data_IF_111130367795
#
_entry.id   IF_111130367795
#
_cell.length_a   1.000
_cell.length_b   1.000
_cell.length_c   1.000
_cell.angle_alpha   90.00
_cell.angle_beta   90.00
_cell.angle_gamma   90.00
#
_symmetry.space_group_name_H-M   'P 1'
#
loop_
_entity.id
_entity.type
_entity.pdbx_description
1 polymer ?
#
# COMPACT_ATOMS: atom_id res chain seq x y z
N UNK A 1 -4.31 -22.53 -8.95
CA UNK A 1 -4.29 -21.60 -9.02
C UNK A 1 -3.11 -20.47 -7.84
N UNK A 2 -3.25 -20.83 -6.86
CA UNK A 2 -2.45 -20.47 -5.58
C UNK A 2 -1.07 -19.98 -5.94
N UNK A 3 -0.42 -21.65 -6.62
CA UNK A 3 1.20 -21.62 -7.18
C UNK A 3 1.18 -20.51 -8.24
N UNK A 4 0.76 -19.86 -8.93
CA UNK A 4 1.12 -19.18 -9.94
C UNK A 4 1.05 -18.05 -9.58
N UNK A 5 0.36 -17.44 -8.47
CA UNK A 5 0.65 -16.27 -7.69
C UNK A 5 1.17 -15.75 -6.89
N UNK A 6 1.55 -16.88 -6.04
CA UNK A 6 3.02 -16.92 -5.15
C UNK A 6 3.96 -17.04 -5.92
N UNK A 7 4.66 -17.68 -6.88
CA UNK A 7 5.82 -17.55 -8.30
C UNK A 7 5.31 -15.74 -8.84
N UNK A 8 4.57 -15.55 -9.12
CA UNK A 8 4.30 -13.71 -9.36
C UNK A 8 4.57 -12.78 -8.73
N UNK A 9 4.04 -13.27 -6.94
CA UNK A 9 4.45 -12.49 -6.07
C UNK A 9 6.06 -12.28 -5.72
N UNK A 10 6.68 -13.67 -5.46
CA UNK A 10 7.93 -13.45 -5.86
C UNK A 10 9.09 -12.72 -6.72
N UNK A 11 8.83 -13.00 -8.18
CA UNK A 11 9.49 -12.98 -9.25
C UNK A 11 9.18 -11.88 -9.70
N UNK A 12 7.75 -11.11 -9.48
CA UNK A 12 7.74 -9.71 -10.44
C UNK A 12 7.56 -8.50 -9.33
N UNK A 13 8.11 -7.16 -9.70
CA UNK A 13 8.32 -5.82 -9.06
C UNK A 13 6.52 -5.83 -8.37
N UNK A 14 6.78 -5.01 -7.46
CA UNK A 14 5.25 -5.18 -6.76
C UNK A 14 5.00 -4.08 -7.78
N UNK A 15 3.64 -4.46 -7.26
CA UNK A 15 2.29 -3.39 -8.07
C UNK A 15 2.31 -2.21 -7.44
N UNK A 16 2.92 -1.00 -7.47
CA UNK A 16 2.30 0.16 -7.15
C UNK A 16 0.75 0.47 -6.94
N UNK A 17 0.60 0.81 -5.89
CA UNK A 17 -0.39 1.65 -5.58
C UNK A 17 -0.58 2.58 -4.80
N UNK A 18 -1.50 3.70 -5.23
CA UNK A 18 -1.98 5.19 -4.61
C UNK A 18 -3.36 4.91 -4.05
N UNK A 19 -3.18 5.20 -2.63
CA UNK A 19 -4.35 5.49 -1.79
C UNK A 19 -4.90 6.64 -1.55
N UNK A 20 -6.13 7.33 -1.74
CA UNK A 20 -6.37 8.56 -1.95
C UNK A 20 -7.67 8.62 -0.88
N UNK A 21 -7.58 9.55 -0.13
CA UNK A 21 -8.61 9.85 1.11
C UNK A 21 -9.84 10.90 0.24
N UNK A 22 -10.93 10.78 0.01
CA UNK A 22 -11.52 11.74 -0.25
C UNK A 22 -12.77 12.32 0.99
N UNK A 23 -13.83 12.12 1.12
CA UNK A 23 -14.80 11.85 2.43
C UNK A 23 -14.78 10.85 2.83
N UNK A 24 -13.81 10.75 3.36
CA UNK A 24 -13.80 9.13 4.21
C UNK A 24 -13.26 9.44 5.80
N UNK A 25 -14.20 8.95 6.58
CA UNK A 25 -13.81 8.27 8.28
C UNK A 25 -11.94 7.89 8.63
N UNK A 26 -10.95 7.46 7.71
CA UNK A 26 -10.43 6.81 7.93
C UNK A 26 -10.00 5.63 8.63
N UNK A 27 -11.19 5.23 9.04
CA UNK A 27 -12.09 4.14 9.07
C UNK A 27 -11.62 2.50 8.47
N UNK A 28 -11.78 2.87 7.15
CA UNK A 28 -11.26 2.06 6.23
C UNK A 28 -9.70 1.71 6.22
N UNK A 29 -8.56 2.57 6.21
CA UNK A 29 -7.59 2.19 6.82
C UNK A 29 -7.18 1.60 8.24
N UNK A 30 -8.07 2.03 9.34
CA UNK A 30 -7.93 1.39 10.23
C UNK A 30 -8.22 -0.17 10.15
N UNK A 31 -9.32 -0.47 9.48
CA UNK A 31 -9.81 -2.02 9.20
C UNK A 31 -8.24 -2.86 8.12
N UNK A 32 -7.80 -2.00 7.73
CA UNK A 32 -6.79 -2.42 6.75
C UNK A 32 -5.70 -2.94 7.93
N UNK A 33 -5.52 -2.07 8.65
CA UNK A 33 -4.06 -2.23 9.53
C UNK A 33 -4.35 -3.30 10.67
N UNK A 34 -5.70 -3.41 10.95
CA UNK A 34 -5.92 -4.78 11.84
C UNK A 34 -6.40 -6.00 10.86
N UNK A 35 -5.91 -6.01 9.76
CA UNK A 35 -6.32 -7.08 8.74
C UNK A 35 -5.48 -8.19 9.11
N UNK A 36 -5.87 -9.21 9.21
CA UNK A 36 -5.42 -10.51 9.73
C UNK A 36 -4.52 -11.63 8.56
N UNK A 37 -5.19 -11.53 7.85
CA UNK A 37 -4.86 -12.46 6.45
C UNK A 37 -4.83 -11.55 5.49
N UNK A 38 -3.95 -10.93 4.31
CA UNK A 38 -2.72 -10.64 5.25
C UNK A 38 -2.75 -9.82 5.88
N UNK A 39 -1.76 -9.61 7.13
CA UNK A 39 -0.84 -8.47 8.13
C UNK A 39 -0.67 -6.99 6.77
N UNK A 40 -0.71 -6.36 7.52
CA UNK A 40 -0.83 -5.29 6.34
C UNK A 40 0.51 -4.96 6.49
N UNK A 41 1.40 -5.33 7.23
CA UNK A 41 2.81 -5.11 6.86
C UNK A 41 2.87 -6.32 6.03
N UNK A 42 2.71 -7.07 5.99
CA UNK A 42 2.88 -8.48 4.59
C UNK A 42 2.31 -7.89 3.38
N UNK A 43 1.24 -7.29 3.63
CA UNK A 43 0.45 -6.27 2.57
C UNK A 43 1.34 -5.67 1.99
N UNK A 44 1.89 -4.41 2.83
CA UNK A 44 2.92 -3.37 1.97
C UNK A 44 4.04 -4.10 1.74
N UNK A 45 4.60 -4.99 2.38
CA UNK A 45 6.07 -5.24 2.08
C UNK A 45 6.36 -6.74 1.03
N UNK A 46 5.20 -7.44 1.09
CA UNK A 46 5.19 -8.71 0.12
C UNK A 46 4.06 -8.56 -1.29
N UNK A 47 3.47 -7.79 -0.81
CA UNK A 47 2.28 -7.95 -1.65
C UNK A 47 2.20 -6.96 -2.85
N UNK A 48 2.45 -5.52 -2.52
CA UNK A 48 2.03 -3.98 -3.23
C UNK A 48 2.89 -3.52 -2.57
N UNK A 49 3.65 -2.28 -3.23
CA UNK A 49 4.06 -1.02 -3.20
C UNK A 49 3.22 -0.15 -2.97
N UNK A 50 2.87 0.72 -1.76
CA UNK A 50 2.00 1.55 -1.12
C UNK A 50 2.78 2.75 -1.09
N UNK A 51 2.85 3.53 -2.50
CA UNK A 51 3.84 4.42 -2.61
C UNK A 51 3.11 5.88 -2.03
N UNK A 52 1.70 6.28 -1.92
CA UNK A 52 1.16 7.18 -1.64
C UNK A 52 -0.01 6.49 -0.77
N UNK A 53 -0.17 7.27 0.46
CA UNK A 53 -1.53 7.02 1.74
C UNK A 53 -1.16 8.01 2.76
N UNK A 54 -2.07 8.94 2.72
CA UNK A 54 -2.05 10.29 3.61
C UNK A 54 -1.72 9.87 5.72
N UNK A 55 -2.31 8.66 5.76
CA UNK A 55 -2.61 8.39 6.76
C UNK A 55 -1.04 7.72 7.43
N UNK A 56 -0.36 6.85 6.59
CA UNK A 56 0.67 5.84 7.02
C UNK A 56 1.79 5.75 6.51
N UNK A 57 1.63 6.95 5.40
CA UNK A 57 3.19 7.20 4.74
C UNK A 57 3.88 7.92 5.67
N UNK A 58 5.64 8.35 5.29
CA UNK A 58 6.67 8.67 6.61
C UNK A 58 7.05 10.11 6.14
N UNK A 59 6.25 10.49 4.71
CA UNK A 59 6.33 11.95 3.81
C UNK A 59 5.20 12.46 4.55
N UNK A 60 5.53 14.21 4.70
CA UNK A 60 4.49 15.17 4.30
C UNK A 60 5.32 16.40 4.27
N UNK A 61 4.19 17.00 3.93
CA UNK A 61 3.93 18.59 3.11
C UNK A 61 4.22 18.32 1.72
N UNK A 62 5.34 19.16 0.87
CA UNK A 62 5.72 18.98 0.00
C UNK A 62 6.16 18.12 -0.43
N UNK A 63 7.03 16.55 0.52
CA UNK A 63 7.79 15.68 -0.06
C UNK A 63 7.05 14.30 -0.56
N UNK A 64 6.05 14.40 -0.62
CA UNK A 64 4.79 12.96 -0.63
C UNK A 64 4.56 13.43 -2.56
N UNK A 65 4.35 14.80 -3.14
CA UNK A 65 3.97 15.18 -4.11
C UNK A 65 5.74 15.18 -5.29
N UNK A 66 6.75 15.40 -4.30
CA UNK A 66 8.17 15.30 -4.86
C UNK A 66 8.63 13.69 -5.86
N UNK A 67 7.84 12.68 -4.65
CA UNK A 67 8.02 11.42 -5.66
C UNK A 67 7.48 11.73 -6.98
N UNK A 68 6.23 11.96 -7.37
CA UNK A 68 5.28 11.92 -8.50
C UNK A 68 5.95 12.89 -9.15
N UNK A 69 6.37 13.82 -9.47
CA UNK A 69 6.84 14.71 -10.22
C UNK A 69 8.33 14.52 -10.49
N UNK A 70 7.74 14.00 -11.74
CA UNK A 70 8.72 13.24 -12.82
C UNK A 70 7.92 13.49 -14.16
#
# INVERSE_FOLDING_TARGET
MIPQIAYALENKPRTPVIWLHGLECTCCTESFIRSAHPLAKDAILSLISLDYDDTIMAAAGQQPSRRWRM
#
